data_IF_553026154587
#
_entry.id   IF_553026154587
#
_cell.length_a   1.000
_cell.length_b   1.000
_cell.length_c   1.000
_cell.angle_alpha   90.00
_cell.angle_beta   90.00
_cell.angle_gamma   90.00
#
_symmetry.space_group_name_H-M   'P 1'
#
loop_
_entity.id
_entity.type
_entity.pdbx_description
1 polymer ?
#
# COMPACT_ATOMS: atom_id res chain seq x y z
N UNK A 1 -14.83 1.79 -44.53
CA UNK A 1 -15.10 2.39 -43.42
C UNK A 1 -14.08 1.71 -42.70
N UNK A 2 -13.23 3.07 -42.12
CA UNK A 2 -12.37 2.70 -41.00
C UNK A 2 -13.04 2.30 -39.38
N UNK A 3 -12.86 1.32 -38.72
CA UNK A 3 -12.89 1.45 -37.35
C UNK A 3 -12.05 2.04 -36.82
N UNK A 4 -12.42 2.68 -35.81
CA UNK A 4 -11.74 3.93 -34.94
C UNK A 4 -11.25 3.51 -33.74
N UNK A 5 -10.33 2.40 -33.13
CA UNK A 5 -9.42 2.06 -32.26
C UNK A 5 -9.79 3.13 -31.08
N UNK A 6 -10.38 2.55 -29.87
CA UNK A 6 -10.85 3.34 -28.67
C UNK A 6 -9.61 4.16 -28.04
N UNK A 7 -9.21 5.59 -27.62
CA UNK A 7 -8.23 6.05 -27.09
C UNK A 7 -8.17 6.02 -25.64
N UNK A 8 -7.49 5.11 -25.17
CA UNK A 8 -7.26 5.19 -23.83
C UNK A 8 -6.57 6.40 -23.37
N UNK A 9 -7.29 7.02 -22.70
CA UNK A 9 -6.57 8.33 -22.10
C UNK A 9 -5.91 8.38 -20.97
N UNK A 10 -4.18 8.57 -21.60
CA UNK A 10 -3.52 8.56 -20.29
C UNK A 10 -3.46 9.85 -19.51
N UNK A 11 -3.97 9.54 -18.58
CA UNK A 11 -3.75 9.92 -17.12
C UNK A 11 -2.58 9.99 -16.26
N UNK A 12 -1.72 10.63 -16.89
CA UNK A 12 -0.49 10.64 -16.13
C UNK A 12 -0.60 10.83 -14.82
N UNK A 13 -0.56 9.76 -13.73
CA UNK A 13 -0.66 9.83 -12.19
C UNK A 13 0.38 10.74 -11.79
N UNK A 14 0.37 11.94 -11.76
CA UNK A 14 1.43 13.13 -10.98
C UNK A 14 1.11 12.70 -9.44
N UNK A 15 -0.02 12.12 -8.93
CA UNK A 15 -0.14 12.30 -7.87
C UNK A 15 0.62 11.28 -6.95
N UNK A 16 1.77 10.38 -7.50
CA UNK A 16 2.38 9.09 -7.34
C UNK A 16 3.54 10.14 -6.58
N UNK A 17 4.28 10.63 -7.31
CA UNK A 17 5.52 11.40 -7.04
C UNK A 17 5.23 12.21 -5.75
N UNK A 18 4.00 13.41 -5.68
CA UNK A 18 3.75 14.09 -4.75
C UNK A 18 3.47 13.40 -3.73
N UNK A 19 3.08 12.11 -3.21
CA UNK A 19 2.69 11.00 -2.31
C UNK A 19 4.32 10.71 -1.90
N UNK A 20 5.07 10.51 -2.61
CA UNK A 20 6.53 9.83 -2.48
C UNK A 20 6.93 10.97 -1.57
N UNK A 21 6.97 12.23 -2.13
CA UNK A 21 7.73 13.51 -1.15
C UNK A 21 7.29 13.68 -0.20
N UNK A 22 5.64 13.88 0.11
CA UNK A 22 4.78 14.11 1.38
C UNK A 22 5.29 12.61 1.97
N UNK A 23 5.22 11.96 1.91
CA UNK A 23 5.81 9.84 2.58
C UNK A 23 7.68 10.34 3.23
N UNK A 24 8.10 11.09 2.18
CA UNK A 24 9.83 11.26 2.74
C UNK A 24 9.53 12.08 4.21
N UNK A 25 9.41 12.93 4.03
CA UNK A 25 8.68 14.17 4.56
C UNK A 25 8.14 14.00 5.88
N UNK A 26 7.50 12.97 5.70
CA UNK A 26 6.81 12.80 7.20
C UNK A 26 7.41 11.59 7.98
N UNK A 27 8.51 10.88 7.08
CA UNK A 27 9.32 10.08 7.67
C UNK A 27 10.56 10.77 8.08
N UNK A 28 11.05 11.67 7.65
CA UNK A 28 12.38 12.34 7.86
C UNK A 28 12.38 13.64 9.61
N UNK A 29 13.12 13.68 10.04
CA UNK A 29 12.88 14.71 11.46
C UNK A 29 13.01 15.94 10.91
N UNK A 30 11.79 16.93 11.55
CA UNK A 30 12.29 17.84 10.54
C UNK A 30 13.06 19.03 11.47
N UNK A 31 13.66 18.97 12.34
CA UNK A 31 14.62 19.53 12.61
C UNK A 31 16.50 19.34 12.35
N UNK A 32 16.49 20.35 10.47
CA UNK A 32 17.66 20.60 10.30
C UNK A 32 17.74 20.38 8.87
N UNK A 33 17.09 21.56 8.31
CA UNK A 33 17.07 23.06 7.66
C UNK A 33 17.94 23.93 8.71
N UNK A 34 18.61 24.68 7.52
CA UNK A 34 20.08 25.61 8.49
C UNK A 34 18.92 27.04 8.27
N UNK A 35 18.95 27.48 9.22
CA UNK A 35 18.32 29.04 9.88
C UNK A 35 18.74 29.58 8.26
N UNK A 36 17.99 29.99 7.40
CA UNK A 36 18.31 31.00 6.47
C UNK A 36 18.32 32.05 7.20
N UNK A 37 19.53 33.23 6.44
CA UNK A 37 20.03 34.42 7.18
C UNK A 37 18.98 35.46 7.49
N UNK A 38 18.70 35.27 9.27
CA UNK A 38 17.39 36.52 8.95
C UNK A 38 18.57 37.76 9.55
N UNK A 39 18.59 38.64 9.00
CA UNK A 39 19.30 39.95 9.51
C UNK A 39 18.55 39.98 10.84
N UNK A 40 19.59 41.18 11.91
CA UNK A 40 19.09 41.64 12.98
C UNK A 40 18.00 43.34 12.58
N UNK A 41 17.28 42.72 13.52
CA UNK A 41 16.51 43.86 14.30
C UNK A 41 15.66 43.78 15.44
N UNK A 42 15.70 44.31 16.75
CA UNK A 42 15.21 44.25 17.55
C UNK A 42 13.99 44.85 18.26
N UNK A 43 12.60 44.41 18.58
CA UNK A 43 12.21 45.25 19.81
C UNK A 43 10.92 43.98 20.52
N UNK A 44 10.96 44.46 21.62
CA UNK A 44 10.20 43.59 22.48
C UNK A 44 7.92 44.37 22.54
N UNK A 45 7.40 43.45 23.16
CA UNK A 45 6.33 43.92 22.91
C UNK A 45 5.61 45.06 23.82
N UNK A 46 4.00 45.68 23.42
CA UNK A 46 3.61 46.63 24.10
C UNK A 46 2.05 45.86 23.35
N UNK A 47 0.65 45.74 24.87
CA UNK A 47 -0.18 45.06 24.90
C UNK A 47 -0.97 46.42 25.02
N UNK A 48 -2.32 46.98 24.24
CA UNK A 48 -3.43 47.60 24.88
C UNK A 48 -4.57 47.36 24.34
N UNK A 49 -5.54 46.52 24.20
CA UNK A 49 -7.10 46.72 24.74
C UNK A 49 -8.24 47.82 24.25
N UNK A 50 -9.04 47.30 23.60
CA UNK A 50 -10.02 48.44 23.26
C UNK A 50 -10.06 49.76 22.34
N UNK A 51 -11.22 50.45 21.98
CA UNK A 51 -12.67 49.84 21.90
C UNK A 51 -13.55 50.57 20.74
N UNK A 52 -14.40 49.92 19.75
CA UNK A 52 -16.02 50.55 19.22
C UNK A 52 -16.41 52.12 18.31
N UNK A 53 -16.31 51.68 17.37
CA UNK A 53 -17.76 52.72 16.95
C UNK A 53 -18.24 52.18 15.69
N UNK A 54 -19.16 52.12 15.40
CA UNK A 54 -20.45 52.48 15.80
C UNK A 54 -21.76 53.22 14.31
N UNK A 55 -22.47 52.53 13.88
CA UNK A 55 -23.57 53.25 12.87
C UNK A 55 -24.32 51.60 12.65
N UNK A 56 -25.89 51.07 12.76
CA UNK A 56 -26.79 51.56 12.06
C UNK A 56 -26.95 51.50 10.48
N UNK A 57 -28.18 51.09 9.87
CA UNK A 57 -29.63 50.37 10.39
C UNK A 57 -30.24 50.12 9.42
N UNK A 58 -31.36 48.78 9.34
CA UNK A 58 -32.36 48.95 10.28
C UNK A 58 -33.29 47.72 9.59
N UNK A 59 -34.26 47.03 10.72
CA UNK A 59 -35.14 45.81 10.18
C UNK A 59 -34.87 44.88 9.41
N UNK A 60 -35.12 43.72 9.57
CA UNK A 60 -36.74 43.06 10.28
C UNK A 60 -37.71 42.97 9.34
N UNK A 61 -38.59 41.60 9.22
CA UNK A 61 -38.73 40.69 9.76
C UNK A 61 -39.40 39.40 9.83
N UNK A 62 -39.68 38.31 10.73
CA UNK A 62 -40.47 36.66 10.39
C UNK A 62 -42.05 36.91 10.39
N UNK A 63 -42.47 35.96 9.60
CA UNK A 63 -43.37 34.94 9.98
C UNK A 63 -43.59 34.10 8.79
N UNK A 64 -44.00 32.66 8.79
CA UNK A 64 -44.87 31.76 9.55
C UNK A 64 -45.56 31.47 8.57
N UNK A 65 -45.93 29.57 8.90
CA UNK A 65 -46.73 28.97 7.64
C UNK A 65 -48.54 29.33 7.57
N UNK A 66 -49.00 28.32 7.35
CA UNK A 66 -48.81 26.81 6.85
C UNK A 66 -50.23 26.68 5.33
N UNK A 67 -50.23 25.63 4.53
CA UNK A 67 -50.96 25.06 4.01
C UNK A 67 -52.27 25.69 2.78
N UNK A 68 -52.17 24.59 1.58
CA UNK A 68 -53.46 23.63 1.58
C UNK A 68 -53.25 22.73 0.08
N UNK A 69 -54.65 22.01 -0.48
CA UNK A 69 -54.90 21.48 -0.93
C UNK A 69 -54.90 21.66 -2.44
N UNK A 70 -55.21 21.16 -3.78
CA UNK A 70 -55.99 20.07 -4.39
C UNK A 70 -55.65 19.89 -5.55
N UNK A 71 -56.49 18.21 -6.24
CA UNK A 71 -56.72 17.41 -7.07
C UNK A 71 -57.23 18.31 -8.10
N UNK A 72 -57.00 17.86 -9.69
CA UNK A 72 -57.88 17.81 -10.58
C UNK A 72 -57.64 18.60 -12.31
N UNK A 73 -58.15 18.44 -12.67
CA UNK A 73 -58.58 17.38 -13.64
C UNK A 73 -58.62 17.49 -15.26
N UNK A 74 -58.67 16.89 -16.17
CA UNK A 74 -59.78 16.47 -17.57
C UNK A 74 -59.00 17.12 -18.36
N UNK A 75 -59.54 17.80 -19.56
CA UNK A 75 -58.92 18.45 -20.98
C UNK A 75 -59.74 18.75 -21.76
N UNK A 76 -59.45 19.17 -22.79
CA UNK A 76 -59.52 18.93 -24.04
C UNK A 76 -58.81 19.47 -24.89
N UNK A 77 -58.06 18.75 -25.95
CA UNK A 77 -57.51 19.49 -27.58
C UNK A 77 -58.82 20.48 -28.12
N UNK A 78 -57.71 21.06 -29.09
CA UNK A 78 -58.12 22.03 -30.18
C UNK A 78 -57.04 22.29 -31.48
N UNK A 79 -57.78 22.06 -32.64
CA UNK A 79 -56.97 21.53 -33.61
C UNK A 79 -57.44 22.63 -34.75
N UNK A 80 -56.25 23.31 -35.00
CA UNK A 80 -55.80 24.54 -35.67
C UNK A 80 -54.85 24.69 -37.06
N UNK A 81 -55.19 25.05 -38.49
CA UNK A 81 -53.88 24.88 -39.22
C UNK A 81 -53.33 26.34 -39.77
N UNK A 82 -52.20 26.20 -39.97
CA UNK A 82 -51.45 27.34 -40.77
C UNK A 82 -51.10 28.67 -40.69
N UNK A 83 -49.92 29.34 -41.26
CA UNK A 83 -49.60 30.42 -41.48
C UNK A 83 -47.96 30.87 -41.26
N UNK A 84 -47.15 31.13 -41.61
CA UNK A 84 -46.12 32.08 -41.93
C UNK A 84 -45.28 32.24 -41.62
N UNK A 85 -43.58 32.01 -41.96
CA UNK A 85 -42.63 32.73 -41.82
C UNK A 85 -42.32 34.45 -41.14
N UNK A 86 -42.50 34.72 -40.32
CA UNK A 86 -42.05 36.25 -39.46
C UNK A 86 -41.44 36.39 -38.31
N UNK A 87 -40.52 37.05 -38.19
CA UNK A 87 -39.91 38.12 -37.13
C UNK A 87 -39.29 37.82 -35.89
N UNK A 88 -38.10 37.87 -35.51
CA UNK A 88 -37.31 38.37 -34.38
C UNK A 88 -37.33 37.44 -33.45
N UNK A 89 -36.62 36.76 -32.91
CA UNK A 89 -36.55 36.59 -31.03
C UNK A 89 -35.17 36.55 -30.55
N UNK A 90 -35.06 37.09 -29.60
CA UNK A 90 -33.68 37.74 -28.83
C UNK A 90 -32.77 36.33 -28.81
N UNK A 91 -31.62 36.43 -28.82
CA UNK A 91 -30.32 34.93 -27.67
C UNK A 91 -30.74 35.20 -26.81
N UNK A 92 -31.36 33.84 -26.33
CA UNK A 92 -31.50 33.78 -24.78
C UNK A 92 -30.38 33.31 -24.32
N UNK A 93 -29.97 34.52 -22.69
CA UNK A 93 -28.54 33.98 -21.88
C UNK A 93 -28.50 32.72 -21.96
N UNK A 94 -27.31 32.22 -22.31
CA UNK A 94 -26.86 31.23 -22.11
C UNK A 94 -26.96 30.45 -20.57
N UNK A 95 -27.22 29.90 -20.04
CA UNK A 95 -27.18 29.03 -18.56
C UNK A 95 -26.28 28.83 -18.11
N UNK A 96 -25.82 29.65 -16.90
CA UNK A 96 -24.44 29.60 -15.97
C UNK A 96 -23.94 28.42 -16.15
N UNK A 97 -22.14 28.18 -16.46
CA UNK A 97 -22.01 26.93 -16.35
C UNK A 97 -21.79 26.68 -15.06
N UNK A 98 -22.23 25.83 -14.98
CA UNK A 98 -22.27 24.63 -13.32
C UNK A 98 -20.76 24.26 -13.80
N UNK A 99 -19.60 24.46 -12.72
CA UNK A 99 -18.60 24.12 -12.46
C UNK A 99 -18.83 22.87 -12.41
N UNK A 100 -18.17 21.83 -12.67
CA UNK A 100 -18.09 20.20 -12.02
C UNK A 100 -17.60 19.84 -10.65
N UNK A 101 -18.42 20.38 -9.57
CA UNK A 101 -17.71 20.17 -8.47
C UNK A 101 -17.82 18.46 -7.77
N UNK A 102 -19.16 17.68 -7.88
CA UNK A 102 -20.02 17.03 -7.85
C UNK A 102 -18.75 15.75 -8.86
N UNK A 103 -18.83 15.91 -9.99
CA UNK A 103 -17.83 15.23 -11.16
C UNK A 103 -16.22 14.65 -10.63
N UNK A 104 -15.93 15.55 -9.20
CA UNK A 104 -14.51 15.76 -9.05
C UNK A 104 -14.49 15.36 -7.63
N UNK A 105 -15.22 15.55 -6.36
CA UNK A 105 -15.20 14.78 -5.53
C UNK A 105 -15.67 13.27 -5.77
N UNK A 106 -16.73 12.81 -6.59
CA UNK A 106 -16.82 11.42 -6.77
C UNK A 106 -15.97 10.67 -7.30
N UNK A 107 -15.18 11.31 -8.11
CA UNK A 107 -13.88 10.65 -8.73
C UNK A 107 -12.85 10.41 -7.83
N UNK A 108 -12.39 11.79 -6.54
CA UNK A 108 -11.78 11.74 -5.59
C UNK A 108 -12.07 10.59 -4.97
N UNK A 109 -13.47 10.60 -4.36
CA UNK A 109 -13.60 9.13 -3.42
C UNK A 109 -14.06 8.17 -3.79
N UNK A 110 -13.77 7.66 -5.38
CA UNK A 110 -13.46 6.25 -6.04
C UNK A 110 -11.81 6.36 -6.10
N UNK A 111 -11.12 7.41 -6.21
CA UNK A 111 -9.29 6.99 -5.67
C UNK A 111 -8.93 6.92 -5.05
N UNK A 112 -9.37 7.45 -3.81
CA UNK A 112 -9.16 7.34 -2.25
C UNK A 112 -9.94 5.91 -1.74
N UNK A 113 -10.88 4.92 -2.41
CA UNK A 113 -11.40 3.62 -2.29
C UNK A 113 -10.27 2.70 -2.68
N UNK A 114 -9.84 3.19 -3.63
CA UNK A 114 -8.59 2.28 -4.85
C UNK A 114 -7.74 2.28 -4.44
N UNK A 115 -6.95 3.73 -3.75
CA UNK A 115 -5.73 3.53 -2.87
C UNK A 115 -5.96 3.50 -1.46
N UNK A 116 -7.18 2.76 -0.95
CA UNK A 116 -7.66 3.26 0.58
C UNK A 116 -5.99 2.70 1.64
N UNK A 117 -5.45 1.67 1.14
CA UNK A 117 -4.21 1.40 2.21
C UNK A 117 -3.06 2.38 1.91
N UNK A 118 -2.86 2.61 0.94
CA UNK A 118 -1.98 4.25 0.51
C UNK A 118 -2.22 5.24 1.33
N UNK A 119 -3.13 5.95 0.89
CA UNK A 119 -3.65 6.88 1.48
C UNK A 119 -3.26 6.86 3.54
N UNK A 120 -3.93 5.73 3.45
CA UNK A 120 -4.12 5.04 5.25
C UNK A 120 -2.57 5.05 5.72
N UNK A 121 -1.97 4.77 5.20
CA UNK A 121 -0.09 4.70 5.14
C UNK A 121 0.74 5.83 5.55
N UNK A 122 -0.32 7.22 5.06
CA UNK A 122 0.43 8.46 4.93
C UNK A 122 -0.24 9.45 6.22
N UNK A 123 -1.63 8.78 6.40
CA UNK A 123 -2.32 9.10 7.71
C UNK A 123 -1.52 8.67 8.88
N UNK A 124 -1.23 7.14 8.61
CA UNK A 124 -1.03 6.74 9.84
C UNK A 124 0.52 7.33 10.53
N UNK A 125 1.23 7.19 9.49
CA UNK A 125 2.77 8.04 9.61
C UNK A 125 2.38 9.68 10.23
N UNK A 126 1.50 9.99 9.75
CA UNK A 126 1.54 11.46 10.02
C UNK A 126 0.54 11.90 11.32
N UNK A 127 -0.70 10.95 12.06
CA UNK A 127 -0.95 10.71 13.28
C UNK A 127 -0.08 10.38 14.14
N UNK A 128 0.53 9.68 14.12
CA UNK A 128 1.82 8.97 14.70
C UNK A 128 3.15 9.83 14.37
N UNK A 129 3.63 10.91 13.73
CA UNK A 129 4.24 12.06 14.17
C UNK A 129 3.88 12.93 14.71
N UNK A 130 2.69 13.35 14.98
CA UNK A 130 1.96 14.18 15.50
C UNK A 130 1.60 13.81 16.84
N UNK A 131 0.86 12.79 17.05
CA UNK A 131 0.33 12.46 18.50
C UNK A 131 1.09 11.11 19.26
N UNK A 132 2.15 11.06 19.08
CA UNK A 132 2.78 10.04 19.15
C UNK A 132 2.60 8.75 20.73
N UNK A 133 2.05 9.78 21.67
CA UNK A 133 1.94 9.72 23.26
C UNK A 133 0.67 9.25 23.44
N UNK A 134 -0.24 8.70 22.11
CA UNK A 134 -1.34 8.11 21.98
C UNK A 134 -1.17 6.64 21.57
N UNK A 135 -0.45 6.26 20.86
CA UNK A 135 -0.32 5.01 20.32
C UNK A 135 0.93 4.42 20.54
N UNK A 136 1.87 4.84 21.38
CA UNK A 136 3.18 3.90 22.42
C UNK A 136 2.84 2.76 23.05
N UNK A 137 3.44 1.83 23.41
CA UNK A 137 3.62 0.41 24.21
C UNK A 137 3.24 1.43 25.94
N UNK A 138 2.42 1.26 26.00
CA UNK A 138 1.71 1.88 27.27
C UNK A 138 1.58 3.20 27.43
N UNK A 139 1.43 3.32 25.98
CA UNK A 139 0.09 4.73 25.91
C UNK A 139 -1.53 4.57 26.03
N UNK A 140 -2.35 6.07 26.25
CA UNK A 140 -3.48 6.12 26.75
C UNK A 140 -4.63 4.30 26.15
N UNK A 141 -3.90 4.39 24.85
CA UNK A 141 -4.84 2.88 23.91
C UNK A 141 -4.13 1.54 24.53
N UNK A 142 -3.35 1.69 24.57
CA UNK A 142 -2.34 0.21 25.12
C UNK A 142 -2.14 -0.46 23.65
N UNK A 143 -1.94 -0.02 22.84
CA UNK A 143 -2.21 -0.59 21.59
C UNK A 143 -1.71 -2.19 21.04
N UNK A 144 -0.38 -2.54 22.08
CA UNK A 144 0.82 -3.61 22.15
C UNK A 144 -0.51 -4.75 22.88
N UNK A 145 -1.33 -4.65 23.43
CA UNK A 145 -2.52 -5.43 24.20
C UNK A 145 -3.36 -5.59 23.00
N UNK A 146 -3.71 -4.89 22.59
CA UNK A 146 -5.30 -5.25 21.41
C UNK A 146 -4.61 -5.49 19.84
N UNK A 147 -3.99 -4.53 19.41
CA UNK A 147 -3.36 -4.58 18.11
C UNK A 147 -2.33 -5.61 17.92
N UNK A 148 -1.45 -5.63 18.66
CA UNK A 148 -0.24 -6.32 19.14
C UNK A 148 -0.59 -7.85 19.24
N UNK A 149 -1.54 -8.15 19.84
CA UNK A 149 -2.30 -9.68 20.11
C UNK A 149 -3.34 -10.41 19.20
N UNK A 150 -4.36 -9.45 19.53
CA UNK A 150 -5.61 -9.42 18.83
C UNK A 150 -5.60 -9.52 17.46
N UNK A 151 -4.83 -7.89 16.86
CA UNK A 151 -4.85 -7.71 15.89
C UNK A 151 -4.13 -8.60 15.30
N UNK A 152 -2.79 -9.07 15.33
CA UNK A 152 -1.80 -10.09 14.62
C UNK A 152 -2.66 -11.46 14.38
N UNK A 153 -3.19 -11.66 15.13
CA UNK A 153 -3.82 -12.79 15.52
C UNK A 153 -5.05 -12.98 14.40
N UNK A 154 -5.55 -11.95 13.94
CA UNK A 154 -6.73 -11.50 13.22
C UNK A 154 -6.61 -11.82 11.60
N UNK A 155 -5.34 -10.71 11.34
CA UNK A 155 -4.80 -10.58 10.09
C UNK A 155 -4.11 -12.26 9.49
N UNK A 156 -3.77 -13.19 10.66
CA UNK A 156 -3.92 -14.37 9.88
C UNK A 156 -4.73 -15.23 10.36
N UNK A 157 -5.62 -15.01 10.97
CA UNK A 157 -7.03 -15.52 10.71
C UNK A 157 -7.80 -15.29 9.42
N UNK A 158 -8.00 -13.96 9.21
CA UNK A 158 -8.50 -13.53 8.03
C UNK A 158 -7.44 -14.02 6.52
N UNK A 159 -6.28 -14.13 6.62
CA UNK A 159 -5.75 -14.60 5.75
C UNK A 159 -5.88 -15.92 5.38
N UNK A 160 -6.08 -16.90 6.00
CA UNK A 160 -6.91 -18.16 6.09
C UNK A 160 -7.64 -18.34 5.69
N UNK A 161 -8.73 -17.57 6.25
CA UNK A 161 -10.06 -17.76 5.91
C UNK A 161 -10.49 -17.12 4.63
N UNK A 162 -9.32 -16.02 3.99
CA UNK A 162 -9.51 -15.76 2.27
C UNK A 162 -8.77 -17.03 1.17
N UNK A 163 -8.18 -17.61 1.99
CA UNK A 163 -8.04 -18.56 0.78
C UNK A 163 -8.60 -19.12 0.11
N UNK A 164 -8.80 -19.39 -0.77
CA UNK A 164 -9.71 -20.57 -1.84
C UNK A 164 -8.50 -21.33 -2.04
N UNK A 165 -8.49 -23.20 -1.88
CA UNK A 165 -8.05 -24.08 -2.38
C UNK A 165 -8.19 -24.07 -3.99
N UNK A 166 -9.39 -24.18 -4.84
CA UNK A 166 -9.37 -23.97 -6.11
C UNK A 166 -9.05 -23.12 -6.48
N UNK A 167 -8.72 -21.87 -6.66
CA UNK A 167 -7.96 -20.92 -6.80
C UNK A 167 -6.58 -20.89 -7.22
N UNK A 168 -6.15 -21.39 -6.22
CA UNK A 168 -4.57 -22.01 -5.58
C UNK A 168 -4.40 -23.24 -6.62
N UNK A 169 -5.27 -24.25 -6.86
CA UNK A 169 -4.75 -25.76 -7.49
C UNK A 169 -4.87 -25.16 -8.95
N UNK A 170 -5.99 -24.54 -9.76
CA UNK A 170 -5.66 -23.97 -10.91
C UNK A 170 -4.51 -23.27 -11.51
N UNK A 171 -4.17 -22.05 -10.96
CA UNK A 171 -2.81 -21.23 -11.05
C UNK A 171 -1.75 -22.36 -10.65
N UNK A 172 -1.50 -23.22 -9.61
CA UNK A 172 -0.36 -24.19 -9.60
C UNK A 172 -0.10 -24.92 -10.19
N UNK A 173 -0.89 -25.13 -11.75
CA UNK A 173 -0.74 -25.29 -13.47
C UNK A 173 0.57 -25.52 -13.68
N UNK A 174 1.11 -23.96 -13.66
CA UNK A 174 2.78 -23.56 -14.00
C UNK A 174 3.77 -23.82 -12.76
N UNK A 175 4.23 -25.05 -12.29
CA UNK A 175 5.19 -25.42 -10.85
C UNK A 175 6.02 -24.95 -11.20
N UNK A 176 6.52 -24.83 -12.61
CA UNK A 176 7.93 -24.49 -12.99
C UNK A 176 8.28 -22.68 -12.39
N UNK A 177 7.35 -22.06 -12.98
CA UNK A 177 7.14 -20.26 -12.68
C UNK A 177 7.26 -20.06 -11.19
N UNK A 178 6.23 -20.85 -10.32
CA UNK A 178 5.68 -21.06 -9.39
C UNK A 178 7.11 -21.35 -7.85
N UNK A 179 7.96 -22.28 -8.84
CA UNK A 179 8.95 -22.84 -7.82
C UNK A 179 9.84 -21.76 -7.87
N UNK A 180 10.15 -21.21 -9.49
CA UNK A 180 11.45 -20.44 -9.76
C UNK A 180 11.33 -19.36 -8.30
N UNK A 181 9.83 -18.45 -8.47
CA UNK A 181 9.62 -17.30 -7.50
C UNK A 181 9.96 -17.48 -6.14
N UNK A 182 9.28 -18.51 -5.52
CA UNK A 182 9.59 -18.78 -4.15
C UNK A 182 11.15 -19.37 -3.88
N UNK A 183 11.49 -20.37 -5.03
CA UNK A 183 13.16 -20.28 -4.56
C UNK A 183 13.97 -18.84 -4.69
N UNK A 184 13.68 -17.59 -5.57
CA UNK A 184 14.01 -16.54 -5.31
C UNK A 184 13.66 -15.58 -4.54
N UNK A 185 12.68 -15.73 -3.69
CA UNK A 185 12.08 -14.83 -2.61
C UNK A 185 12.79 -15.34 -1.49
N UNK A 186 12.85 -16.90 -0.98
CA UNK A 186 13.31 -17.46 0.25
C UNK A 186 14.91 -17.89 0.10
N UNK A 187 15.27 -18.35 -0.94
CA UNK A 187 16.70 -18.60 -1.29
C UNK A 187 17.57 -17.72 -1.79
N UNK A 188 17.39 -17.07 -3.00
CA UNK A 188 18.28 -16.48 -3.62
C UNK A 188 18.26 -14.82 -2.93
N UNK A 189 17.35 -14.04 -2.24
CA UNK A 189 16.91 -12.74 -1.92
C UNK A 189 17.70 -12.90 -0.52
N UNK A 190 17.61 -14.34 0.46
CA UNK A 190 18.49 -14.11 1.72
C UNK A 190 19.88 -14.53 1.36
N UNK A 191 20.48 -15.31 0.75
CA UNK A 191 21.62 -15.79 0.65
C UNK A 191 22.65 -15.10 -0.13
N UNK A 192 22.01 -14.74 -1.91
CA UNK A 192 23.15 -14.40 -2.23
C UNK A 192 22.85 -12.68 -2.61
N UNK A 193 21.75 -12.39 -1.75
CA UNK A 193 21.68 -10.55 -1.71
C UNK A 193 21.62 -9.88 -0.04
N UNK A 194 20.85 -11.03 0.40
CA UNK A 194 20.72 -10.05 2.03
C UNK A 194 22.02 -10.53 2.60
N UNK A 195 22.74 -11.50 2.80
CA UNK A 195 24.05 -11.94 2.78
C UNK A 195 25.19 -11.12 2.83
N UNK A 196 25.56 -11.12 1.65
CA UNK A 196 26.60 -10.27 0.98
C UNK A 196 26.39 -9.08 0.92
N UNK A 197 25.22 -8.24 0.90
CA UNK A 197 25.17 -6.75 0.94
C UNK A 197 25.12 -6.17 2.63
N UNK A 198 24.51 -7.06 3.52
CA UNK A 198 24.81 -6.93 4.80
C UNK A 198 26.34 -6.59 5.60
N UNK A 199 26.75 -7.85 5.15
CA UNK A 199 28.21 -8.15 5.16
C UNK A 199 29.45 -7.43 4.70
N UNK A 200 29.11 -7.00 3.48
CA UNK A 200 29.39 -6.20 2.23
C UNK A 200 29.54 -4.75 3.03
N UNK A 201 28.23 -4.06 3.38
CA UNK A 201 28.30 -2.92 4.06
C UNK A 201 28.81 -2.71 5.41
N UNK A 202 28.99 -4.00 6.38
CA UNK A 202 29.68 -4.20 7.28
C UNK A 202 31.09 -3.95 7.68
N UNK A 203 31.40 -4.72 6.67
CA UNK A 203 33.20 -4.93 5.86
C UNK A 203 33.41 -3.59 5.20
N UNK A 204 32.97 -3.10 4.08
CA UNK A 204 33.47 -2.02 3.40
C UNK A 204 33.54 -0.23 3.60
N UNK A 205 32.43 -0.25 4.46
CA UNK A 205 32.06 0.98 5.38
C UNK A 205 31.39 0.57 7.31
N UNK A 206 32.64 0.39 7.60
CA UNK A 206 32.38 0.17 9.33
C UNK A 206 31.39 1.17 9.99
N UNK A 207 30.22 1.27 10.78
CA UNK A 207 29.59 2.24 11.12
C UNK A 207 28.60 2.98 10.36
N UNK A 208 28.56 3.01 8.60
CA UNK A 208 27.39 3.34 8.07
C UNK A 208 26.25 3.08 8.36
N UNK A 209 25.99 1.69 8.86
CA UNK A 209 24.36 1.57 9.60
C UNK A 209 24.77 0.97 10.98
N UNK A 210 24.15 1.14 12.13
CA UNK A 210 24.36 0.13 13.31
C UNK A 210 24.15 -0.90 12.95
N UNK A 211 24.31 -2.23 13.84
CA UNK A 211 24.01 -3.47 13.49
C UNK A 211 22.29 -4.20 13.68
N UNK A 212 21.56 -3.16 14.19
CA UNK A 212 19.82 -3.75 14.27
C UNK A 212 19.70 -3.39 12.80
N UNK A 213 20.18 -2.09 12.11
CA UNK A 213 19.70 -1.74 10.69
C UNK A 213 19.92 -2.67 10.01
N UNK A 214 21.69 -3.42 9.96
CA UNK A 214 21.93 -4.19 9.27
C UNK A 214 20.89 -5.74 9.33
N UNK A 215 20.95 -6.15 10.61
CA UNK A 215 19.62 -6.88 10.89
C UNK A 215 18.40 -6.52 10.36
N UNK A 216 18.00 -5.39 10.55
CA UNK A 216 16.59 -5.11 9.47
C UNK A 216 16.45 -5.46 8.05
N UNK A 217 18.01 -5.44 7.53
CA UNK A 217 17.75 -5.20 6.05
C UNK A 217 18.15 -7.01 5.88
N UNK A 218 18.69 -7.67 6.16
CA UNK A 218 18.49 -9.17 6.11
C UNK A 218 17.24 -9.65 6.48
N UNK A 219 16.41 -9.08 7.60
CA UNK A 219 15.22 -9.35 7.84
C UNK A 219 13.80 -8.84 6.44
N UNK A 220 14.30 -8.07 6.17
CA UNK A 220 13.58 -7.91 4.86
C UNK A 220 13.98 -8.56 3.81
N UNK A 221 14.76 -9.24 3.42
CA UNK A 221 15.35 -10.35 2.55
C UNK A 221 14.65 -11.17 2.36
N UNK A 222 14.37 -11.88 3.91
CA UNK A 222 13.61 -13.18 4.28
C UNK A 222 12.15 -13.25 4.07
N UNK A 223 11.58 -12.21 3.89
CA UNK A 223 9.50 -11.71 3.90
C UNK A 223 9.49 -12.35 2.61
N UNK A 224 7.78 -12.74 2.54
CA UNK A 224 7.29 -13.05 1.59
C UNK A 224 6.78 -12.17 0.43
N UNK A 225 6.33 -12.25 -0.89
CA UNK A 225 5.86 -11.03 -1.37
C UNK A 225 4.24 -10.84 -1.04
N UNK A 226 4.08 -9.37 -1.51
CA UNK A 226 2.72 -8.66 -1.53
C UNK A 226 1.67 -9.19 -2.74
N UNK A 227 0.52 -9.24 -2.02
CA UNK A 227 -0.99 -10.05 -2.46
C UNK A 227 -1.79 -8.92 -3.32
N UNK A 228 -2.31 -7.79 -2.39
CA UNK A 228 -2.90 -6.93 -3.64
C UNK A 228 -1.93 -5.97 -4.36
N UNK A 229 -1.18 -5.98 -4.38
CA UNK A 229 -0.06 -4.99 -4.45
C UNK A 229 0.48 -5.74 -6.02
N UNK A 230 1.14 -7.20 -5.79
CA UNK A 230 1.80 -7.29 -6.94
C UNK A 230 0.23 -7.80 -7.98
N UNK A 231 -0.43 -8.12 -7.48
CA UNK A 231 -2.04 -8.40 -8.25
C UNK A 231 -1.91 -7.20 -9.11
N UNK A 232 -2.20 -5.62 -8.52
CA UNK A 232 -2.52 -4.53 -8.79
C UNK A 232 -1.45 -4.04 -10.43
N UNK A 233 0.13 -4.24 -9.40
CA UNK A 233 0.76 -3.88 -10.73
C UNK A 233 0.98 -4.79 -11.80
N UNK A 234 0.89 -6.17 -11.83
CA UNK A 234 0.96 -7.11 -12.48
C UNK A 234 -0.37 -6.47 -13.78
N UNK A 235 -1.67 -6.60 -13.00
CA UNK A 235 -2.92 -6.22 -13.75
C UNK A 235 -2.51 -4.69 -14.58
N UNK A 236 -2.43 -3.79 -14.18
CA UNK A 236 -2.27 -2.13 -14.62
C UNK A 236 -0.74 -2.61 -16.13
N UNK A 237 0.16 -3.48 -15.60
CA UNK A 237 0.90 -4.00 -16.61
C UNK A 237 0.81 -4.57 -17.65
N UNK A 238 -0.61 -5.51 -18.04
CA UNK A 238 -1.08 -6.07 -18.95
C UNK A 238 -0.37 -7.76 -18.53
N UNK A 239 -0.07 -8.13 -17.40
CA UNK A 239 0.65 -9.57 -16.94
C UNK A 239 -0.73 -10.42 -16.39
N UNK A 240 0.01 -11.68 -16.34
CA UNK A 240 -1.07 -12.95 -15.86
C UNK A 240 -1.33 -12.59 -13.92
N UNK A 241 -2.88 -12.09 -14.41
CA UNK A 241 -3.29 -11.82 -12.52
C UNK A 241 -3.22 -12.98 -11.80
N UNK A 242 -3.63 -14.47 -12.50
CA UNK A 242 -3.60 -15.62 -12.27
C UNK A 242 -2.54 -16.25 -12.00
N UNK A 243 -1.49 -16.13 -12.31
CA UNK A 243 0.11 -16.44 -12.00
C UNK A 243 0.31 -15.47 -10.67
N UNK A 244 0.33 -14.51 -10.76
CA UNK A 244 0.30 -13.29 -9.48
C UNK A 244 0.09 -13.55 -8.13
N UNK A 245 -1.67 -13.87 -8.48
CA UNK A 245 -2.57 -14.55 -6.95
C UNK A 245 -1.54 -15.61 -6.72
N UNK A 246 -1.47 -16.19 -7.32
CA UNK A 246 -0.98 -18.11 -7.00
C UNK A 246 0.42 -17.85 -5.98
N UNK A 247 1.10 -16.58 -7.01
CA UNK A 247 2.55 -16.43 -6.50
C UNK A 247 2.45 -16.25 -5.09
N UNK A 248 1.98 -14.87 -5.00
CA UNK A 248 1.84 -14.63 -3.68
C UNK A 248 1.05 -15.02 -2.89
N UNK A 249 0.25 -16.11 -2.79
CA UNK A 249 -0.47 -17.05 -2.10
C UNK A 249 0.48 -17.81 -1.28
N UNK A 250 1.02 -18.77 -2.56
CA UNK A 250 2.17 -19.80 -2.02
C UNK A 250 3.22 -19.09 -1.65
N UNK A 251 3.88 -17.49 -1.39
CA UNK A 251 4.82 -17.02 -0.82
C UNK A 251 4.51 -16.49 0.08
N UNK A 252 3.17 -16.02 0.63
CA UNK A 252 2.94 -16.12 2.17
C UNK A 252 2.26 -17.32 2.88
N UNK A 253 1.74 -18.32 2.38
CA UNK A 253 1.72 -19.69 2.82
C UNK A 253 3.30 -20.38 3.13
N UNK A 254 3.78 -19.82 2.54
CA UNK A 254 5.33 -21.13 2.59
C UNK A 254 6.26 -19.93 3.59
N UNK A 255 5.93 -18.34 3.38
CA UNK A 255 6.42 -17.39 4.82
C UNK A 255 6.01 -17.62 6.16
N UNK A 256 5.07 -18.41 6.54
CA UNK A 256 4.37 -18.66 7.91
C UNK A 256 5.65 -19.82 8.63
N UNK A 257 6.26 -20.83 7.32
CA UNK A 257 7.20 -21.44 8.05
C UNK A 257 9.27 -20.96 7.36
N UNK A 258 9.14 -20.51 6.36
CA UNK A 258 10.67 -20.20 5.83
C UNK A 258 11.19 -18.64 6.40
N UNK A 259 10.29 -17.78 6.23
CA UNK A 259 10.67 -16.85 7.55
C UNK A 259 11.46 -17.03 8.55
N UNK A 260 10.13 -17.62 9.10
CA UNK A 260 11.03 -18.06 11.01
C UNK A 260 12.37 -18.70 11.14
N UNK A 261 12.63 -19.67 9.55
CA UNK A 261 13.34 -20.37 9.74
C UNK A 261 14.49 -19.65 9.12
N UNK A 262 14.37 -18.97 8.10
CA UNK A 262 15.60 -18.17 7.71
C UNK A 262 16.10 -17.21 8.79
N UNK A 263 15.53 -16.49 9.61
CA UNK A 263 15.09 -15.23 11.01
C UNK A 263 15.95 -16.32 12.08
N UNK A 264 15.63 -17.41 12.21
CA UNK A 264 16.44 -18.05 13.28
C UNK A 264 17.71 -18.68 12.56
N UNK A 265 18.12 -19.36 11.46
CA UNK A 265 19.54 -19.28 10.63
C UNK A 265 19.87 -18.37 10.77
N UNK A 266 19.84 -17.05 11.08
CA UNK A 266 20.54 -15.97 10.58
C UNK A 266 20.94 -15.61 12.10
N UNK A 267 19.89 -15.20 13.07
CA UNK A 267 19.56 -14.47 14.20
C UNK A 267 19.77 -15.35 15.13
N UNK A 268 19.58 -16.52 15.36
CA UNK A 268 19.37 -17.50 16.38
C UNK A 268 20.67 -17.34 17.91
N UNK A 269 21.31 -16.81 17.95
CA UNK A 269 22.25 -17.05 19.00
C UNK A 269 21.75 -14.98 19.20
N UNK A 270 21.77 -13.90 18.34
CA UNK A 270 20.90 -12.80 19.11
C UNK A 270 19.69 -12.52 19.30
N UNK A 271 18.63 -13.59 19.76
CA UNK A 271 17.58 -13.65 19.87
C UNK A 271 17.96 -14.54 21.73
N UNK A 272 17.24 -14.05 22.83
CA UNK A 272 17.03 -14.58 23.85
C UNK A 272 16.22 -15.65 24.14
N UNK A 273 15.37 -16.06 22.90
CA UNK A 273 14.40 -17.20 23.30
C UNK A 273 15.28 -18.75 22.68
N UNK A 274 15.11 -19.53 23.32
CA UNK A 274 15.80 -21.40 22.99
C UNK A 274 14.42 -21.09 21.90
N UNK A 275 15.42 -21.45 20.89
CA UNK A 275 14.92 -22.15 19.59
C UNK A 275 13.31 -22.39 19.37
N UNK A 276 12.95 -23.54 20.43
CA UNK A 276 11.48 -24.49 20.16
C UNK A 276 10.29 -23.31 21.52
N UNK A 277 11.03 -23.04 22.09
CA UNK A 277 10.26 -21.60 22.68
C UNK A 277 9.96 -20.78 21.51
N UNK A 278 10.92 -20.35 20.87
CA UNK A 278 10.23 -19.18 19.49
C UNK A 278 9.16 -19.92 18.60
N UNK A 279 9.46 -21.43 18.11
CA UNK A 279 9.00 -22.05 17.12
C UNK A 279 7.06 -22.23 18.15
N UNK A 280 7.21 -22.51 18.97
CA UNK A 280 5.68 -22.62 19.51
C UNK A 280 5.56 -21.31 19.37
N UNK A 281 6.24 -20.17 20.11
CA UNK A 281 5.79 -18.58 19.82
C UNK A 281 4.80 -18.12 18.51
N UNK A 282 5.49 -18.69 17.26
CA UNK A 282 5.23 -18.24 16.15
C UNK A 282 4.43 -19.12 15.76
N UNK A 283 4.19 -20.29 16.16
CA UNK A 283 2.96 -21.59 15.54
C UNK A 283 1.71 -21.19 16.04
N UNK A 284 1.56 -20.48 17.25
CA UNK A 284 0.54 -20.19 18.19
C UNK A 284 0.31 -18.63 17.53
N UNK A 285 1.00 -17.54 16.97
CA UNK A 285 0.75 -16.33 16.48
C UNK A 285 0.38 -16.34 15.37
N UNK A 286 0.85 -17.22 14.45
CA UNK A 286 0.87 -17.52 12.79
C UNK A 286 0.18 -18.78 12.90
N UNK A 287 0.51 -19.96 12.66
CA UNK A 287 0.28 -20.89 11.92
C UNK A 287 -1.41 -21.55 12.50
N UNK A 288 -1.26 -21.63 13.70
CA UNK A 288 -2.63 -21.69 14.21
C UNK A 288 -3.75 -20.87 14.04
N UNK A 289 -3.36 -19.88 13.93
CA UNK A 289 -4.56 -18.54 13.48
C UNK A 289 -5.04 -19.17 11.70
N UNK A 290 -4.19 -19.23 10.67
CA UNK A 290 -4.08 -19.10 9.63
C UNK A 290 -4.99 -20.87 9.02
N UNK A 291 -4.57 -21.63 10.29
CA UNK A 291 -4.98 -22.81 10.32
C UNK A 291 -6.81 -23.25 10.38
N UNK A 292 -6.64 -22.75 12.01
CA UNK A 292 -8.24 -22.37 12.44
C UNK A 292 -9.10 -21.59 11.09
N UNK A 293 -8.25 -20.37 10.58
CA UNK A 293 -9.16 -19.66 9.20
C UNK A 293 -9.24 -20.79 7.85
N UNK A 294 -8.23 -21.24 7.98
CA UNK A 294 -8.88 -22.57 6.91
C UNK A 294 -9.90 -23.71 7.19
N UNK A 295 -9.68 -24.05 8.13
CA UNK A 295 -11.06 -24.86 8.82
C UNK A 295 -11.93 -24.45 8.99
N UNK A 296 -12.35 -22.85 9.15
CA UNK A 296 -13.52 -22.24 8.96
C UNK A 296 -13.80 -21.66 7.54
N UNK A 297 -13.19 -21.78 6.38
CA UNK A 297 -13.29 -21.89 5.40
C UNK A 297 -14.02 -23.07 4.68
N UNK A 298 -13.60 -24.31 5.38
CA UNK A 298 -14.31 -25.37 5.25
C UNK A 298 -16.07 -25.60 5.62
N UNK A 299 -16.57 -24.35 6.09
CA UNK A 299 -18.06 -24.08 6.82
C UNK A 299 -18.50 -22.97 6.14
N UNK A 300 -20.20 -22.65 6.24
CA UNK A 300 -20.66 -21.91 5.91
C UNK A 300 -20.16 -20.17 6.23
N UNK A 301 -19.18 -20.63 6.92
CA UNK A 301 -18.22 -19.22 6.96
C UNK A 301 -17.39 -18.47 5.63
N UNK A 302 -17.28 -19.76 4.85
CA UNK A 302 -16.98 -19.37 3.49
C UNK A 302 -17.90 -18.50 2.54
N UNK A 303 -19.09 -18.79 2.90
CA UNK A 303 -20.65 -17.69 2.12
C UNK A 303 -20.16 -16.18 2.65
N UNK A 304 -19.93 -16.27 4.22
CA UNK A 304 -20.39 -15.37 4.59
C UNK A 304 -19.12 -14.08 4.54
N UNK A 305 -17.82 -15.05 4.00
CA UNK A 305 -16.65 -14.25 3.62
C UNK A 305 -16.47 -13.83 2.48
N UNK A 306 -17.43 -14.69 1.43
CA UNK A 306 -17.50 -14.29 0.25
C UNK A 306 -18.03 -13.38 -0.12
N UNK A 307 -19.53 -13.26 0.31
CA UNK A 307 -20.28 -12.31 0.40
C UNK A 307 -19.81 -10.71 0.97
N UNK A 308 -19.17 -11.13 2.10
CA UNK A 308 -18.45 -9.80 2.95
C UNK A 308 -17.27 -9.26 2.42
N UNK A 309 -16.90 -10.05 1.44
CA UNK A 309 -15.27 -10.49 1.03
C UNK A 309 -14.11 -8.95 1.24
N UNK A 310 -14.92 -7.31 0.54
CA UNK A 310 -15.15 -6.12 -0.03
C UNK A 310 -14.65 -5.98 2.05
N UNK A 311 -15.19 -6.05 2.96
CA UNK A 311 -15.58 -5.92 4.44
C UNK A 311 -14.34 -6.32 5.06
N UNK A 312 -13.68 -7.79 4.43
CA UNK A 312 -13.28 -8.23 5.39
C UNK A 312 -11.54 -7.67 5.16
N UNK A 313 -11.20 -7.86 3.58
CA UNK A 313 -10.22 -7.10 3.20
C UNK A 313 -10.03 -5.35 3.68
N UNK A 314 -10.99 -4.94 3.93
CA UNK A 314 -10.54 -3.27 4.79
C UNK A 314 -10.62 -3.62 6.18
N UNK A 315 -11.06 -4.65 6.81
CA UNK A 315 -10.80 -5.01 8.03
C UNK A 315 -9.15 -5.19 8.07
N UNK A 316 -9.17 -5.85 7.67
CA UNK A 316 -7.13 -6.98 7.48
C UNK A 316 -6.31 -5.43 7.34
N UNK A 317 -6.88 -4.84 6.05
CA UNK A 317 -6.15 -3.08 5.58
C UNK A 317 -5.89 -2.51 6.95
N UNK A 318 -7.23 -1.95 7.76
CA UNK A 318 -7.26 -1.31 9.16
C UNK A 318 -6.60 -1.55 9.92
N UNK A 319 -6.80 -3.09 10.59
CA UNK A 319 -6.15 -3.35 11.29
C UNK A 319 -4.54 -3.63 11.18
N UNK A 320 -3.92 -3.66 9.90
CA UNK A 320 -2.48 -3.53 9.55
C UNK A 320 -2.36 -2.17 9.54
N UNK A 321 -2.62 -1.17 9.13
CA UNK A 321 -2.32 0.21 9.91
C UNK A 321 -2.45 0.72 11.01
N UNK A 322 -3.03 0.17 11.97
CA UNK A 322 -3.19 0.00 13.19
C UNK A 322 -1.60 -0.40 13.74
N UNK A 323 -1.06 -1.54 13.19
CA UNK A 323 0.06 -2.51 13.72
C UNK A 323 1.64 -1.16 13.20
N UNK A 324 1.08 -0.46 12.07
CA UNK A 324 2.45 0.08 11.56
C UNK A 324 2.23 1.24 12.18
N UNK A 325 0.95 2.12 12.61
CA UNK A 325 0.62 3.37 13.24
C UNK A 325 1.49 2.85 15.10
N UNK A 326 1.13 1.77 15.36
CA UNK A 326 1.82 1.59 16.62
C UNK A 326 2.97 1.36 16.57
N UNK A 327 3.76 1.27 15.66
CA UNK A 327 5.20 0.81 15.03
C UNK A 327 6.11 2.51 15.33
N UNK A 328 5.09 3.24 14.36
CA UNK A 328 5.89 4.60 14.20
C UNK A 328 6.01 5.25 15.53
N UNK A 329 4.58 4.99 16.39
CA UNK A 329 4.26 5.94 17.50
C UNK A 329 5.24 5.59 18.44
N UNK A 330 5.80 4.39 18.46
CA UNK A 330 6.76 3.69 19.75
C UNK A 330 8.01 4.57 19.04
N UNK A 331 8.67 4.20 17.73
CA UNK A 331 9.76 5.10 16.68
C UNK A 331 9.66 6.55 17.36
N UNK A 332 8.70 7.07 17.20
CA UNK A 332 8.98 8.97 17.46
C UNK A 332 8.36 9.24 18.82
N UNK A 333 8.15 8.38 19.40
CA UNK A 333 8.57 8.33 21.35
C UNK A 333 9.79 7.97 21.50
N UNK A 334 10.33 6.56 21.33
CA UNK A 334 12.11 6.34 21.88
C UNK A 334 12.65 7.06 21.15
N UNK A 335 12.67 7.64 20.02
CA UNK A 335 13.48 7.53 19.14
C UNK A 335 13.84 6.34 18.34
N UNK A 336 13.95 5.92 16.44
CA UNK A 336 14.01 5.06 16.08
C UNK A 336 15.69 4.10 16.27
N UNK A 337 16.53 4.97 17.42
CA UNK A 337 17.84 4.97 17.08
C UNK A 337 18.57 5.48 15.70
N UNK A 338 17.81 6.29 14.90
CA UNK A 338 18.56 6.18 13.44
C UNK A 338 18.47 8.17 13.54
N UNK A 339 19.73 8.35 13.53
CA UNK A 339 20.24 9.91 13.40
C UNK A 339 19.93 10.11 11.42
N UNK A 340 20.00 11.19 11.07
CA UNK A 340 19.71 11.57 9.57
C UNK A 340 20.32 10.90 8.55
N UNK A 341 21.63 11.37 8.87
CA UNK A 341 22.52 10.18 8.16
C UNK A 341 21.91 8.47 7.76
N UNK A 342 21.48 8.01 8.45
CA UNK A 342 20.96 6.34 8.57
C UNK A 342 19.80 6.07 7.68
N UNK A 343 18.77 7.41 7.79
CA UNK A 343 17.81 7.61 7.66
C UNK A 343 18.09 7.95 5.65
N UNK A 344 18.58 8.74 5.43
CA UNK A 344 19.44 8.74 4.16
C UNK A 344 19.89 7.88 3.26
N UNK A 345 20.75 7.27 4.00
CA UNK A 345 21.24 5.94 3.58
C UNK A 345 20.47 4.84 3.52
N UNK A 346 19.58 4.85 4.41
CA UNK A 346 17.91 3.83 4.16
C UNK A 346 17.48 4.44 2.70
N UNK A 347 17.24 5.46 2.69
CA UNK A 347 16.27 5.98 1.18
C UNK A 347 17.04 5.88 0.27
N UNK A 348 18.26 5.75 -0.16
CA UNK A 348 19.05 5.75 -1.01
C UNK A 348 19.53 4.27 -1.30
N UNK A 349 19.67 3.39 -0.48
CA UNK A 349 19.95 1.97 -0.65
C UNK A 349 18.47 1.34 -1.02
N UNK A 350 17.83 1.58 -0.49
CA UNK A 350 16.28 0.64 -0.55
C UNK A 350 15.69 0.70 -1.77
N UNK A 351 15.99 1.85 -2.36
CA UNK A 351 15.39 1.93 -4.07
C UNK A 351 16.25 1.31 -4.59
N UNK A 352 17.47 0.99 -4.76
CA UNK A 352 18.63 1.18 -5.76
C UNK A 352 18.62 -0.47 -5.46
N UNK A 353 18.49 -1.17 -4.43
CA UNK A 353 18.36 -2.63 -4.04
C UNK A 353 17.08 -3.49 -4.68
N UNK A 354 16.10 -2.74 -4.59
CA UNK A 354 14.77 -3.20 -5.11
C UNK A 354 14.35 -2.75 -6.50
N UNK A 355 14.77 -1.94 -7.08
CA UNK A 355 14.63 -1.82 -8.58
C UNK A 355 15.85 -2.51 -9.30
N UNK A 356 17.02 -2.66 -8.85
CA UNK A 356 18.23 -3.94 -9.11
C UNK A 356 17.68 -5.22 -9.05
N UNK A 357 16.77 -5.52 -7.96
CA UNK A 357 15.94 -6.71 -7.81
C UNK A 357 14.88 -6.86 -9.00
N UNK A 358 13.94 -5.89 -9.26
CA UNK A 358 12.84 -5.64 -10.60
C UNK A 358 13.82 -6.34 -11.61
N UNK A 359 14.78 -5.45 -11.81
CA UNK A 359 15.77 -5.40 -12.98
C UNK A 359 16.35 -6.84 -13.57
N UNK A 360 16.54 -7.15 -12.50
CA UNK A 360 17.37 -8.94 -12.60
C UNK A 360 16.53 -10.14 -12.20
N UNK A 361 14.95 -10.09 -11.59
CA UNK A 361 13.97 -11.01 -11.89
C UNK A 361 13.61 -10.53 -13.46
N UNK A 362 13.28 -9.23 -14.15
CA UNK A 362 12.79 -9.19 -15.32
C UNK A 362 13.30 -9.38 -16.27
N UNK A 363 15.33 -9.69 -15.99
CA UNK A 363 16.50 -10.29 -16.93
C UNK A 363 16.00 -12.02 -17.10
N UNK A 364 16.20 -12.59 -15.65
CA UNK A 364 15.78 -13.81 -15.40
C UNK A 364 14.73 -14.63 -16.65
N UNK A 365 13.73 -14.19 -15.95
CA UNK A 365 12.21 -14.78 -16.51
C UNK A 365 12.55 -14.47 -18.08
N UNK A 366 12.94 -13.41 -18.58
CA UNK A 366 12.80 -13.26 -19.94
C UNK A 366 13.74 -14.23 -20.96
N UNK A 367 14.69 -15.10 -20.16
CA UNK A 367 15.21 -16.26 -20.79
C UNK A 367 14.68 -17.14 -21.36
N UNK A 368 14.45 -17.68 -22.47
CA UNK A 368 14.43 -18.74 -23.61
C UNK A 368 14.31 -19.99 -22.66
N UNK A 369 15.36 -20.51 -21.67
CA UNK A 369 15.68 -21.02 -20.98
C UNK A 369 14.65 -21.74 -20.28
N UNK A 370 13.65 -21.19 -19.91
CA UNK A 370 11.91 -21.19 -18.89
C UNK A 370 10.73 -21.02 -20.16
N UNK A 371 10.61 -21.22 -21.06
CA UNK A 371 10.12 -20.33 -22.08
C UNK A 371 8.35 -19.89 -21.29
N UNK A 372 8.61 -19.30 -20.24
CA UNK A 372 6.89 -18.16 -20.25
C UNK A 372 6.72 -17.38 -20.69
N UNK A 373 5.41 -17.66 -20.61
CA UNK A 373 4.96 -16.49 -21.43
C UNK A 373 4.92 -14.62 -21.25
N UNK A 374 5.35 -13.74 -22.07
CA UNK A 374 5.70 -12.06 -21.42
C UNK A 374 4.69 -11.96 -20.45
N UNK A 375 3.04 -12.44 -20.36
CA UNK A 375 2.52 -12.12 -18.88
C UNK A 375 2.59 -12.70 -17.55
N UNK A 376 3.54 -13.51 -17.49
CA UNK A 376 3.71 -14.28 -16.68
C UNK A 376 5.30 -13.58 -16.40
N UNK A 377 6.24 -13.43 -16.99
CA UNK A 377 7.56 -13.59 -16.69
C UNK A 377 7.22 -11.67 -15.97
N UNK A 378 6.38 -10.81 -16.35
CA UNK A 378 5.58 -9.39 -15.62
C UNK A 378 5.00 -9.82 -14.04
N UNK A 379 3.86 -11.26 -14.63
CA UNK A 379 3.88 -11.51 -12.91
C UNK A 379 4.73 -11.86 -11.51
N UNK A 380 5.66 -12.71 -12.60
CA UNK A 380 6.66 -13.34 -11.42
C UNK A 380 7.95 -12.33 -11.55
N UNK A 381 8.37 -11.34 -11.83
CA UNK A 381 9.08 -10.25 -12.04
C UNK A 381 8.22 -9.58 -10.59
N UNK A 382 7.04 -9.33 -10.66
CA UNK A 382 6.57 -8.18 -9.24
C UNK A 382 6.88 -9.55 -8.09
N UNK A 383 6.42 -10.54 -8.00
CA UNK A 383 6.21 -11.32 -6.71
C UNK A 383 7.48 -11.57 -6.06
N UNK A 384 8.55 -11.66 -7.00
CA UNK A 384 9.99 -12.38 -6.79
C UNK A 384 10.45 -11.10 -6.23
N UNK A 385 10.37 -9.75 -6.72
CA UNK A 385 11.09 -8.21 -5.87
C UNK A 385 10.41 -7.78 -4.81
N UNK A 386 8.93 -7.99 -4.83
CA UNK A 386 8.53 -7.44 -3.73
C UNK A 386 8.18 -8.04 -2.62
N UNK A 387 8.19 -7.45 -1.55
CA UNK A 387 8.53 -7.40 0.08
C UNK A 387 6.85 -7.09 0.89
N UNK A 388 6.55 -8.14 1.60
CA UNK A 388 5.59 -7.40 2.48
C UNK A 388 5.73 -7.23 3.61
N UNK A 389 4.66 -6.04 3.96
CA UNK A 389 4.85 -5.46 5.44
C UNK A 389 3.63 -6.41 5.81
N UNK A 390 2.57 -6.28 5.27
CA UNK A 390 1.41 -7.17 5.93
C UNK A 390 1.74 -8.70 6.98
N UNK A 391 2.71 -9.35 6.51
CA UNK A 391 3.51 -10.57 7.41
C UNK A 391 5.05 -10.29 7.96
N UNK A 392 5.28 -9.07 7.80
CA UNK A 392 6.75 -8.97 8.17
C UNK A 392 6.89 -8.33 9.53
N UNK A 393 6.38 -6.81 9.42
CA UNK A 393 6.01 -6.21 10.46
C UNK A 393 5.61 -7.10 11.98
N UNK A 394 4.21 -7.94 11.99
CA UNK A 394 3.93 -8.70 12.75
C UNK A 394 4.86 -9.18 13.18
N UNK A 395 6.18 -9.80 12.05
CA UNK A 395 6.72 -11.20 12.54
C UNK A 395 7.29 -10.80 13.54
N UNK A 396 8.43 -9.32 13.24
CA UNK A 396 9.28 -9.10 13.56
C UNK A 396 8.75 -8.06 15.10
N UNK A 397 7.96 -7.94 14.94
CA UNK A 397 7.07 -7.50 16.52
C UNK A 397 7.04 -8.77 16.95
N UNK A 398 6.75 -9.70 16.91
CA UNK A 398 6.66 -11.34 17.41
C UNK A 398 8.19 -11.81 17.72
N UNK A 399 8.62 -11.62 17.22
CA UNK A 399 10.14 -12.51 17.51
C UNK A 399 11.41 -11.54 18.55
N UNK A 400 11.02 -10.37 18.34
CA UNK A 400 11.85 -9.47 18.81
C UNK A 400 11.59 -8.61 19.82
N UNK A 401 10.08 -9.18 20.22
CA UNK A 401 9.26 -8.23 20.93
C UNK A 401 10.14 -8.29 22.81
N UNK A 402 9.67 -6.84 23.26
CA UNK A 402 11.08 -6.11 24.30
C UNK A 402 12.15 -5.91 24.05
N UNK A 403 12.94 -6.27 22.77
CA UNK A 403 13.87 -5.56 21.95
C UNK A 403 13.98 -4.28 22.36
N UNK A 404 15.11 -3.36 22.83
CA UNK A 404 14.99 -2.40 22.63
C UNK A 404 15.29 -2.03 21.28
N UNK A 405 15.71 -2.27 20.10
CA UNK A 405 15.85 -1.76 18.97
C UNK A 405 15.07 -2.24 17.78
N UNK A 406 13.62 -2.74 18.74
CA UNK A 406 12.83 -3.11 17.47
C UNK A 406 12.49 -2.31 16.81
N UNK A 407 12.32 -0.84 16.60
CA UNK A 407 12.23 -0.01 15.74
C UNK A 407 13.36 -0.04 14.58
N UNK A 408 14.29 -0.12 14.93
CA UNK A 408 15.03 -0.53 13.84
C UNK A 408 15.27 -1.88 12.85
N UNK A 409 14.94 -2.78 13.78
CA UNK A 409 14.49 -3.77 12.76
C UNK A 409 13.98 -3.97 11.90
N UNK A 410 12.43 -3.39 11.94
CA UNK A 410 11.18 -2.76 11.35
C UNK A 410 11.48 -1.54 10.16
N UNK A 411 12.24 -1.10 10.51
CA UNK A 411 12.57 0.53 9.87
C UNK A 411 12.70 0.17 7.67
N UNK A 412 13.85 -0.64 8.03
CA UNK A 412 13.98 -1.22 6.34
C UNK A 412 12.78 -1.79 5.73
N UNK A 413 12.00 -2.31 6.18
CA UNK A 413 10.44 -2.90 5.93
C UNK A 413 9.63 -1.58 5.49
N UNK A 414 9.28 -0.70 6.71
CA UNK A 414 8.74 0.84 6.56
C UNK A 414 9.06 1.35 5.37
N UNK A 415 10.75 1.74 5.32
CA UNK A 415 10.96 2.52 4.45
C UNK A 415 10.39 1.64 2.93
N UNK A 416 10.98 0.36 2.93
CA UNK A 416 10.63 -0.05 1.72
C UNK A 416 9.45 -0.47 1.30
N UNK A 417 8.25 -0.46 1.74
CA UNK A 417 6.93 -0.46 1.11
C UNK A 417 6.38 0.27 0.45
N UNK A 418 6.02 1.81 0.56
CA UNK A 418 5.67 2.20 -0.29
C UNK A 418 6.55 2.30 -1.81
N UNK A 419 8.07 2.63 -1.36
CA UNK A 419 9.02 2.94 -2.56
C UNK A 419 8.73 1.51 -3.35
N UNK A 420 8.61 0.05 -3.25
CA UNK A 420 8.36 -0.44 -4.27
C UNK A 420 7.07 -0.04 -5.18
N UNK A 421 5.86 0.55 -4.25
CA UNK A 421 4.84 1.05 -5.30
C UNK A 421 5.12 2.05 -6.10
N UNK A 422 6.15 2.90 -5.88
CA UNK A 422 5.96 3.99 -6.90
C UNK A 422 6.63 3.85 -7.83
N UNK A 423 8.22 2.79 -7.42
CA UNK A 423 9.31 2.21 -8.01
C UNK A 423 8.13 0.95 -9.45
N UNK A 424 7.41 0.16 -8.87
CA UNK A 424 6.26 -0.89 -9.45
C UNK A 424 5.63 0.23 -10.37
N UNK A 425 5.13 1.18 -9.97
CA UNK A 425 4.15 1.73 -11.02
C UNK A 425 4.97 2.69 -12.03
N UNK A 426 6.04 3.11 -11.72
CA UNK A 426 7.13 3.47 -12.80
C UNK A 426 7.23 2.73 -14.06
N UNK A 427 7.20 1.25 -13.42
CA UNK A 427 7.38 0.20 -14.51
C UNK A 427 6.53 0.24 -15.53
N UNK A 428 5.21 0.04 -14.74
CA UNK A 428 3.92 -0.15 -15.35
C UNK A 428 3.59 -0.13 -17.31
N UNK A 429 4.02 1.60 -17.45
CA UNK A 429 3.87 1.84 -18.86
C UNK A 429 4.98 0.95 -19.65
N UNK A 430 5.68 0.66 -19.23
CA UNK A 430 7.29 0.23 -19.74
C UNK A 430 6.81 -1.45 -20.62
N UNK A 431 6.53 -2.06 -19.22
CA UNK A 431 6.11 -3.54 -19.15
C UNK A 431 4.73 -3.87 -19.63
N UNK A 432 3.34 -2.88 -19.60
CA UNK A 432 2.46 -2.66 -20.97
C UNK A 432 2.92 -3.07 -22.21
N UNK A 433 3.90 -1.82 -22.48
CA UNK A 433 4.24 -1.93 -24.09
C UNK A 433 4.60 -3.53 -24.56
N UNK A 434 5.60 -4.19 -23.71
CA UNK A 434 5.99 -5.39 -23.51
C UNK A 434 4.83 -6.20 -23.62
N UNK A 435 4.03 -6.54 -22.86
CA UNK A 435 2.94 -7.25 -22.78
C UNK A 435 1.84 -7.21 -24.13
N UNK A 436 1.91 -6.02 -24.71
CA UNK A 436 0.56 -5.35 -26.15
C UNK A 436 1.50 -5.93 -27.06
N UNK A 437 2.97 -6.26 -27.63
CA UNK A 437 3.55 -6.91 -28.72
C UNK A 437 2.98 -8.49 -28.22
N UNK A 438 1.62 -9.21 -27.63
CA UNK A 438 1.22 -10.30 -28.44
C UNK A 438 0.18 -10.24 -29.40
N UNK A 439 -0.07 -9.06 -29.31
CA UNK A 439 -1.49 -8.70 -30.36
C UNK A 439 -0.95 -8.49 -32.03
N UNK A 440 0.14 -8.20 -32.25
CA UNK A 440 1.32 -8.46 -33.40
C UNK A 440 1.31 -9.51 -34.05
N UNK A 441 2.15 -10.32 -33.39
CA UNK A 441 2.79 -11.40 -33.64
C UNK A 441 1.91 -12.22 -34.09
N UNK A 442 0.92 -13.01 -33.27
CA UNK A 442 -0.04 -14.07 -33.62
C UNK A 442 -1.07 -13.85 -34.89
N UNK A 443 -0.74 -12.72 -35.31
CA UNK A 443 -1.63 -12.58 -36.78
C UNK A 443 -1.61 -12.79 -38.19
N UNK A 444 0.12 -12.94 -38.56
CA UNK A 444 0.84 -13.16 -39.21
C UNK A 444 1.41 -14.81 -39.19
N UNK A 445 0.94 -15.24 -38.48
CA UNK A 445 1.55 -16.90 -37.92
C UNK A 445 0.04 -17.67 -38.16
N UNK A 446 -1.12 -16.41 -39.36
CA UNK A 446 -1.87 -17.65 -39.91
C UNK A 446 -2.08 -17.41 -41.16
N UNK A 447 -1.70 -16.57 -41.72
CA UNK A 447 -1.54 -15.74 -43.22
C UNK A 447 -0.05 -16.28 -43.96
N UNK A 448 0.34 -17.44 -43.82
CA UNK A 448 1.80 -17.87 -44.48
C UNK A 448 1.24 -19.48 -44.68
#
# INVERSE_FOLDING_TARGET
MMKKAPRHHRARSMALPFILLIWISLILPAKSFPPSLSGSSSTQPTSLTLALTGKHDKAASLRFLPNHCRNGKDAPSLLFMNGGDAGDSLPQPKKPLAIKTSDTMSKLGTFAQKNFFLLGMIVAVGSAKLFPHIGKNGGMLRPELFIGNFGVTCIFLLSGLSLEVSELKEAASNYKLNLMVQLITFLAWPFLVGVPLTRGLEFCFPGLLPKPLLDGLLILTTLPTTVNMCIFLTSAAGGSVASSLCNAVISNLFGIFLTPALLFRFFGQAIELPFGAMVIKLCNKVLLPVTVGQLLRGTKMKDVYNNNSKKFKRLQEIILLSIVWNAFCNAFTKGMGLDLHHGIVLLTLLPLLHLGSLLASFGLFRTKMFNFSRREQVAAMFCASHKTLAFGLPLVNTIFEGNSNLAAYCAPIMFIHPLQLVLGSLLVPRLSMYTSHLDDDGDNDLQN
#
